data_IF_099928612876
#
_entry.id   IF_099928612876
#
_cell.length_a   1.000
_cell.length_b   1.000
_cell.length_c   1.000
_cell.angle_alpha   90.00
_cell.angle_beta   90.00
_cell.angle_gamma   90.00
#
_symmetry.space_group_name_H-M   'P 1'
#
loop_
_entity.id
_entity.type
_entity.pdbx_description
1 polymer ?
#
# COMPACT_ATOMS: atom_id res chain seq x y z
N UNK A 1 19.12 -20.48 -23.92
CA UNK A 1 17.48 -19.79 -23.63
C UNK A 1 17.63 -18.35 -23.65
N UNK A 2 17.32 -17.55 -24.85
CA UNK A 2 16.51 -15.98 -24.32
C UNK A 2 15.46 -15.86 -23.67
N UNK A 3 15.23 -14.95 -22.83
CA UNK A 3 14.28 -14.98 -22.12
C UNK A 3 13.30 -13.75 -22.88
N UNK A 4 11.81 -14.75 -23.81
CA UNK A 4 11.43 -13.82 -24.64
C UNK A 4 11.49 -14.12 -25.91
N UNK A 5 12.48 -15.34 -26.06
CA UNK A 5 12.54 -15.25 -27.37
C UNK A 5 11.48 -16.54 -28.31
N UNK A 6 10.77 -16.45 -29.28
CA UNK A 6 9.58 -16.75 -29.53
C UNK A 6 10.14 -17.93 -30.76
N UNK A 7 11.32 -18.09 -31.14
CA UNK A 7 11.91 -18.99 -32.58
C UNK A 7 12.05 -17.95 -33.64
N UNK A 8 11.36 -17.17 -33.47
CA UNK A 8 11.54 -15.86 -35.00
C UNK A 8 10.13 -15.16 -35.07
N UNK A 9 9.46 -15.60 -34.26
CA UNK A 9 7.95 -14.69 -34.16
C UNK A 9 8.52 -13.33 -33.35
N UNK A 10 7.85 -12.35 -33.88
CA UNK A 10 7.87 -10.95 -33.23
C UNK A 10 7.12 -11.10 -31.69
N UNK A 11 8.04 -11.11 -30.95
CA UNK A 11 7.70 -11.33 -29.14
C UNK A 11 6.51 -10.39 -28.76
N UNK A 12 5.47 -10.63 -28.39
CA UNK A 12 4.65 -10.30 -27.63
C UNK A 12 4.72 -9.11 -26.88
N UNK A 13 5.92 -8.74 -25.91
CA UNK A 13 6.33 -7.10 -25.77
C UNK A 13 6.34 -6.17 -26.72
N UNK A 14 6.93 -6.79 -27.87
CA UNK A 14 6.72 -5.93 -28.78
C UNK A 14 5.42 -5.52 -29.77
N UNK A 15 4.57 -6.48 -29.63
CA UNK A 15 3.17 -6.55 -30.23
C UNK A 15 2.14 -5.45 -29.79
N UNK A 16 2.12 -5.22 -28.65
CA UNK A 16 1.18 -4.78 -27.88
C UNK A 16 1.83 -3.20 -27.62
N UNK A 17 0.83 -2.00 -27.39
CA UNK A 17 1.42 -0.81 -27.48
C UNK A 17 1.93 -0.65 -26.12
N UNK A 18 2.48 0.79 -25.84
CA UNK A 18 2.73 1.18 -24.83
C UNK A 18 1.96 2.21 -24.52
N UNK A 19 0.83 1.61 -22.92
CA UNK A 19 -0.42 2.07 -22.52
C UNK A 19 0.03 2.63 -21.23
N UNK A 20 -0.37 4.05 -20.77
CA UNK A 20 -0.20 4.59 -19.82
C UNK A 20 0.36 5.72 -19.00
N UNK A 21 1.09 6.18 -18.02
CA UNK A 21 1.79 6.97 -17.48
C UNK A 21 2.29 6.30 -16.01
N UNK A 22 3.02 6.72 -15.43
CA UNK A 22 3.19 6.86 -13.84
C UNK A 22 3.39 7.80 -13.24
N UNK A 23 2.21 8.31 -12.44
CA UNK A 23 2.30 9.04 -11.48
C UNK A 23 3.25 9.09 -10.36
N UNK A 24 3.67 10.50 -10.08
CA UNK A 24 4.53 10.51 -9.37
C UNK A 24 4.23 10.85 -7.43
N UNK A 25 3.06 10.93 -7.79
CA UNK A 25 2.34 11.09 -6.38
C UNK A 25 2.36 9.55 -5.81
N UNK A 26 3.06 9.60 -4.74
CA UNK A 26 3.07 7.99 -4.72
C UNK A 26 1.68 7.94 -3.22
N UNK A 27 1.43 6.57 -3.45
CA UNK A 27 0.14 5.97 -2.89
C UNK A 27 0.40 6.36 -1.44
N UNK A 28 -0.63 6.22 -0.97
CA UNK A 28 -0.42 5.71 0.97
C UNK A 28 -0.07 4.36 1.09
N UNK A 29 0.17 3.64 2.29
CA UNK A 29 0.52 2.63 2.56
C UNK A 29 -1.11 2.02 2.97
N UNK A 30 -1.56 1.74 2.97
CA UNK A 30 -2.70 0.59 3.60
C UNK A 30 -2.84 -0.52 4.00
N UNK A 31 -3.90 0.08 5.20
CA UNK A 31 -3.98 -1.14 6.56
C UNK A 31 -5.18 -1.04 6.47
N UNK A 32 -5.66 -2.54 6.83
CA UNK A 32 -6.60 -3.26 7.30
C UNK A 32 -7.20 -3.75 8.32
N UNK A 33 -7.87 -2.51 9.55
CA UNK A 33 -8.25 -2.65 10.75
C UNK A 33 -9.27 -3.79 11.47
N UNK A 34 -9.83 -4.34 10.42
CA UNK A 34 -10.16 -6.10 10.45
C UNK A 34 -9.19 -6.68 10.84
N UNK A 35 -8.26 -6.50 9.73
CA UNK A 35 -7.02 -8.14 9.90
C UNK A 35 -6.06 -8.00 10.90
N UNK A 36 -6.10 -6.03 10.80
CA UNK A 36 -4.73 -6.33 12.24
C UNK A 36 -5.61 -5.35 13.65
N UNK A 37 -6.28 -6.27 14.62
CA UNK A 37 -7.27 -5.98 15.26
C UNK A 37 -6.11 -5.32 16.54
N UNK A 38 -4.63 -5.34 16.53
CA UNK A 38 -3.82 -4.55 17.52
C UNK A 38 -3.98 -3.42 17.08
N UNK A 39 -3.70 -2.96 15.49
CA UNK A 39 -4.19 -1.31 15.32
C UNK A 39 -5.13 -0.85 15.70
N UNK A 40 -6.61 -1.39 15.78
CA UNK A 40 -7.75 -1.31 16.50
C UNK A 40 -7.81 -0.71 18.09
N UNK A 41 -6.94 -1.60 18.86
CA UNK A 41 -6.86 -1.77 20.03
C UNK A 41 -6.71 -0.54 20.52
N UNK A 42 -5.27 0.18 19.79
CA UNK A 42 -4.51 1.37 20.03
C UNK A 42 -5.59 2.38 20.99
N UNK A 43 -4.93 3.03 21.60
CA UNK A 43 -5.76 4.29 22.07
C UNK A 43 -5.33 5.51 21.58
N UNK A 44 -4.17 5.57 21.11
CA UNK A 44 -3.65 6.82 19.84
C UNK A 44 -3.06 6.27 18.71
N UNK A 45 -3.85 6.53 17.71
CA UNK A 45 -3.17 6.31 16.62
C UNK A 45 -2.22 7.27 15.59
N UNK A 46 -1.19 6.70 15.69
CA UNK A 46 -0.07 7.86 15.24
C UNK A 46 0.93 6.77 14.25
N UNK A 47 1.88 7.18 13.11
CA UNK A 47 2.83 6.47 12.76
C UNK A 47 3.77 5.80 13.73
N UNK A 48 4.00 6.27 14.46
CA UNK A 48 4.82 5.43 15.95
C UNK A 48 4.53 4.57 16.12
N UNK A 49 2.85 4.90 16.89
CA UNK A 49 2.49 3.41 17.17
C UNK A 49 1.90 2.72 16.43
N UNK A 50 1.77 2.97 14.92
CA UNK A 50 1.41 1.40 14.32
C UNK A 50 2.89 0.90 13.90
N UNK A 51 3.67 1.41 13.93
CA UNK A 51 4.93 0.44 13.22
C UNK A 51 5.26 -0.24 14.79
N UNK A 52 5.15 0.07 16.15
CA UNK A 52 5.66 -0.73 17.21
C UNK A 52 4.97 -2.30 17.31
N UNK A 53 3.37 -2.04 16.76
CA UNK A 53 2.28 -3.18 16.65
C UNK A 53 2.39 -4.02 14.85
N UNK A 54 2.54 -2.66 13.98
CA UNK A 54 3.05 -3.85 12.80
C UNK A 54 4.28 -3.03 12.02
N UNK A 55 4.81 -4.19 11.51
CA UNK A 55 6.17 -3.85 10.71
C UNK A 55 5.72 -3.14 9.34
N UNK A 56 5.94 -1.76 9.95
CA UNK A 56 6.07 -0.87 8.25
C UNK A 56 7.55 -0.24 7.74
N UNK A 57 7.95 -0.49 6.56
CA UNK A 57 9.14 0.24 6.01
C UNK A 57 9.28 1.33 6.79
N UNK A 58 10.35 2.08 6.86
CA UNK A 58 10.87 3.37 7.17
C UNK A 58 10.75 4.52 5.96
N UNK A 59 10.29 3.80 5.12
CA UNK A 59 10.02 4.84 3.68
C UNK A 59 8.87 5.17 3.63
N UNK A 60 7.68 5.02 4.71
CA UNK A 60 6.31 5.11 4.29
C UNK A 60 6.04 6.44 5.09
N UNK A 61 5.78 7.06 4.55
CA UNK A 61 5.16 8.57 5.34
C UNK A 61 3.75 8.92 5.28
N UNK A 62 3.09 8.03 4.58
CA UNK A 62 1.30 8.34 4.25
C UNK A 62 0.74 6.86 5.05
N UNK A 63 -0.19 6.75 5.55
CA UNK A 63 -0.70 5.77 5.75
C UNK A 63 -2.45 5.51 5.59
N UNK A 64 -3.51 4.77 4.67
CA UNK A 64 -4.63 4.94 4.85
C UNK A 64 -5.67 3.62 5.67
N UNK A 65 -6.11 4.10 6.47
CA UNK A 65 -6.62 2.99 7.31
C UNK A 65 -7.77 2.52 6.32
N UNK A 66 -8.24 1.45 6.23
CA UNK A 66 -9.56 0.88 5.91
C UNK A 66 -10.19 -0.09 6.67
N UNK A 67 -11.71 -0.26 6.32
CA UNK A 67 -12.28 -1.55 6.73
C UNK A 67 -13.80 -0.69 7.00
N UNK A 68 -14.47 -1.75 7.97
CA UNK A 68 -15.98 -0.91 7.92
C UNK A 68 -16.06 -0.31 8.89
N UNK A 69 -15.37 -0.96 9.98
CA UNK A 69 -14.72 0.12 11.63
C UNK A 69 -13.98 0.96 11.37
N UNK A 70 -13.60 1.43 10.59
CA UNK A 70 -12.39 2.55 9.92
C UNK A 70 -12.66 4.00 10.58
N UNK A 71 -14.46 3.87 10.32
CA UNK A 71 -15.00 5.53 10.89
C UNK A 71 -14.70 5.92 12.07
N UNK A 72 -15.11 4.63 12.70
CA UNK A 72 -15.09 4.89 14.95
C UNK A 72 -13.96 5.13 15.02
N UNK A 73 -12.61 4.56 14.15
CA UNK A 73 -11.30 5.31 14.98
C UNK A 73 -10.83 6.63 14.83
N UNK A 74 -11.77 7.23 14.39
CA UNK A 74 -11.54 8.63 13.87
C UNK A 74 -10.81 9.61 14.78
N UNK A 75 -11.74 9.42 15.58
CA UNK A 75 -11.38 10.36 17.29
C UNK A 75 -9.99 9.72 17.90
N UNK A 76 -9.17 8.63 17.17
CA UNK A 76 -8.18 8.71 18.14
C UNK A 76 -6.96 8.44 17.02
N UNK A 77 -7.11 9.56 15.97
CA UNK A 77 -6.34 9.70 15.04
C UNK A 77 -5.79 11.08 15.57
N UNK A 78 -4.02 11.47 15.89
CA UNK A 78 -3.66 12.05 16.36
C UNK A 78 -2.68 12.33 15.39
N UNK A 79 -2.32 12.48 14.14
CA UNK A 79 -1.96 12.72 13.36
C UNK A 79 -2.20 13.83 12.14
N UNK A 80 -2.03 14.50 11.55
CA UNK A 80 -2.83 15.14 10.31
C UNK A 80 -3.00 14.41 9.06
#
# INVERSE_FOLDING_TARGET
EKRGFEGGQQPLQRRLPKVGFTSKIAKPYVINVEKITAVKELNEITIESIKSVHKISKSVTKIKLIGASAKDLASKIKDE
#
